data_IF_506465048837
#
_entry.id   IF_506465048837
#
_cell.length_a   1.000
_cell.length_b   1.000
_cell.length_c   1.000
_cell.angle_alpha   90.00
_cell.angle_beta   90.00
_cell.angle_gamma   90.00
#
_symmetry.space_group_name_H-M   'P 1'
#
loop_
_entity.id
_entity.type
_entity.pdbx_description
1 polymer ?
#
# COMPACT_ATOMS: atom_id res chain seq x y z
N UNK A 1 8.94 -6.10 -7.59
CA UNK A 1 8.63 -4.54 -7.81
C UNK A 1 7.81 -5.03 -9.60
N UNK A 2 6.78 -4.40 -9.32
CA UNK A 2 6.15 -4.43 -11.25
C UNK A 2 6.87 -3.03 -11.93
N UNK A 3 7.59 -2.91 -12.94
CA UNK A 3 7.77 -2.02 -13.49
C UNK A 3 6.83 -1.17 -14.43
N UNK A 4 5.55 -1.65 -14.93
CA UNK A 4 4.64 -1.04 -14.75
C UNK A 4 4.09 0.26 -13.88
N UNK A 5 4.52 0.43 -12.49
CA UNK A 5 3.98 1.69 -11.72
C UNK A 5 4.54 2.88 -11.91
N UNK A 6 6.04 2.68 -12.79
CA UNK A 6 6.37 3.96 -13.42
C UNK A 6 5.48 5.35 -14.39
N UNK A 7 4.48 4.35 -15.15
CA UNK A 7 3.19 4.96 -15.94
C UNK A 7 2.09 5.76 -15.12
N UNK A 8 2.15 5.94 -13.71
CA UNK A 8 0.96 6.19 -12.95
C UNK A 8 1.49 7.65 -12.59
N UNK A 9 0.13 8.26 -12.26
CA UNK A 9 -0.15 9.70 -11.34
C UNK A 9 1.16 9.53 -10.23
N UNK A 10 1.98 10.72 -9.96
CA UNK A 10 3.13 10.94 -9.08
C UNK A 10 2.68 10.19 -7.75
N UNK A 11 1.12 10.68 -7.25
CA UNK A 11 1.00 10.75 -5.83
C UNK A 11 0.22 8.92 -5.43
N UNK A 12 -0.33 8.01 -6.65
CA UNK A 12 0.13 6.64 -6.61
C UNK A 12 1.75 6.16 -6.50
N UNK A 13 2.65 6.94 -6.54
CA UNK A 13 4.54 6.14 -6.77
C UNK A 13 4.98 6.80 -5.40
N UNK A 14 3.99 7.53 -4.80
CA UNK A 14 4.58 7.98 -3.26
C UNK A 14 4.15 7.22 -2.61
N UNK A 15 2.90 6.30 -2.59
CA UNK A 15 2.27 5.34 -1.90
C UNK A 15 2.74 4.10 -2.31
N UNK A 16 3.40 3.53 -2.99
CA UNK A 16 3.80 1.79 -3.45
C UNK A 16 5.39 2.82 -2.73
N UNK A 17 6.22 3.69 -3.07
CA UNK A 17 7.34 4.03 -2.57
C UNK A 17 7.22 3.61 -0.51
N UNK A 18 6.39 4.27 -0.19
CA UNK A 18 6.35 4.82 1.50
C UNK A 18 6.03 3.09 1.71
N UNK A 19 4.92 2.23 0.84
CA UNK A 19 5.07 0.85 0.80
C UNK A 19 5.82 -0.11 1.28
N UNK A 20 6.75 0.07 -0.27
CA UNK A 20 8.35 -1.09 0.06
C UNK A 20 8.97 -0.43 0.90
N UNK A 21 9.18 1.14 1.31
CA UNK A 21 10.07 1.41 2.59
C UNK A 21 9.48 0.84 3.72
N UNK A 22 8.29 0.90 3.99
CA UNK A 22 7.73 0.38 5.22
C UNK A 22 7.97 -1.27 5.50
N UNK A 23 7.96 -2.31 3.76
CA UNK A 23 8.44 -3.60 3.88
C UNK A 23 9.98 -3.78 4.85
N UNK A 24 10.66 -2.86 4.50
CA UNK A 24 12.12 -2.92 5.15
C UNK A 24 12.30 -2.92 6.55
N UNK A 25 10.83 -2.84 7.27
CA UNK A 25 10.53 -2.17 8.89
C UNK A 25 10.05 -3.73 9.16
N UNK A 26 8.99 -4.12 8.34
CA UNK A 26 8.07 -4.52 8.68
C UNK A 26 7.51 -6.07 7.42
N UNK A 27 8.30 -6.91 7.58
CA UNK A 27 8.06 -7.75 6.00
C UNK A 27 6.70 -8.21 5.80
N UNK A 28 6.22 -8.03 6.68
CA UNK A 28 4.76 -8.28 6.26
C UNK A 28 3.51 -7.63 6.70
N UNK A 29 2.46 -7.57 5.79
CA UNK A 29 0.94 -6.91 5.81
C UNK A 29 0.47 -6.54 7.73
N UNK A 30 1.07 -6.71 8.29
CA UNK A 30 0.90 -7.06 9.88
C UNK A 30 -0.37 -5.94 10.64
N UNK A 31 -1.02 -6.25 11.31
CA UNK A 31 -1.60 -4.76 12.56
C UNK A 31 -0.37 -3.74 12.40
N UNK A 32 0.71 -4.35 12.94
CA UNK A 32 1.90 -3.21 12.80
C UNK A 32 2.17 -2.58 11.61
N UNK A 33 2.29 -3.22 10.41
CA UNK A 33 2.70 -2.22 9.22
C UNK A 33 1.56 -1.48 9.10
N UNK A 34 0.40 -1.97 9.64
CA UNK A 34 -1.12 -0.82 8.77
C UNK A 34 -0.71 0.10 9.63
N UNK A 35 -0.56 -0.11 11.38
CA UNK A 35 -0.21 1.21 12.02
C UNK A 35 1.32 2.23 11.85
N UNK A 36 2.43 1.49 11.17
CA UNK A 36 3.33 2.30 10.33
C UNK A 36 2.51 3.09 9.22
N UNK A 37 1.76 2.78 8.53
CA UNK A 37 1.16 3.08 7.17
C UNK A 37 0.46 4.31 7.94
N UNK A 38 -0.28 4.16 8.75
CA UNK A 38 -1.60 5.05 8.88
C UNK A 38 -0.31 6.17 9.57
N UNK A 39 0.76 6.04 10.43
CA UNK A 39 1.56 7.23 10.98
C UNK A 39 2.37 7.81 9.83
N UNK A 40 2.70 6.99 8.96
CA UNK A 40 3.38 7.50 7.44
C UNK A 40 2.44 8.33 6.49
N UNK A 41 1.98 7.38 5.83
CA UNK A 41 1.10 8.26 4.83
C UNK A 41 -0.60 7.61 5.21
N UNK A 42 -1.12 8.71 5.66
CA UNK A 42 -2.68 8.73 6.22
C UNK A 42 -3.63 8.71 5.57
N UNK A 43 -3.34 8.77 4.22
CA UNK A 43 -4.43 8.80 2.99
C UNK A 43 -4.25 7.67 2.33
N UNK A 44 -3.31 6.47 2.64
CA UNK A 44 -2.66 5.54 1.81
C UNK A 44 -4.42 4.92 1.42
N UNK A 45 -5.03 4.96 1.90
CA UNK A 45 -6.57 4.03 1.87
C UNK A 45 -7.29 4.60 0.90
N UNK A 46 -7.37 5.29 0.16
CA UNK A 46 -7.57 6.24 -0.81
C UNK A 46 -6.56 5.85 -2.09
N UNK A 47 -5.45 6.19 -2.03
CA UNK A 47 -4.09 5.37 -2.67
C UNK A 47 -4.10 4.44 -3.25
N UNK A 48 -4.59 3.55 -2.29
CA UNK A 48 -4.74 1.96 -2.53
C UNK A 48 -6.09 1.76 -3.31
N UNK A 49 -7.11 2.46 -3.55
CA UNK A 49 -8.55 2.26 -3.80
C UNK A 49 -8.53 2.77 -4.90
N UNK A 50 -7.45 3.63 -5.24
CA UNK A 50 -7.32 4.21 -6.82
C UNK A 50 -6.16 3.34 -7.47
N UNK A 51 -4.99 2.47 -6.78
CA UNK A 51 -4.23 1.64 -6.78
C UNK A 51 -4.91 0.31 -7.92
N UNK A 52 -5.60 -0.16 -6.76
CA UNK A 52 -6.45 -1.47 -7.29
C UNK A 52 -7.79 -1.15 -8.35
N UNK A 53 -8.27 -0.03 -8.58
CA UNK A 53 -9.04 0.01 -9.57
C UNK A 53 -7.96 0.45 -11.26
N UNK A 54 -7.11 0.09 -11.04
CA UNK A 54 -6.15 0.06 -12.19
C UNK A 54 -5.68 -1.35 -12.34
N UNK A 55 -5.62 -2.10 -13.50
CA UNK A 55 -5.28 -2.85 -14.08
C UNK A 55 -4.15 -3.89 -14.22
N UNK A 56 -4.02 -4.05 -13.00
CA UNK A 56 -2.56 -3.96 -12.49
C UNK A 56 -2.79 -5.12 -11.20
N UNK A 57 -1.86 -6.26 -11.57
CA UNK A 57 -2.49 -7.39 -10.80
C UNK A 57 -2.03 -6.97 -9.07
N UNK A 58 -3.19 -6.89 -8.65
CA UNK A 58 -3.65 -6.36 -7.29
C UNK A 58 -3.01 -7.59 -6.45
N UNK A 59 -1.91 -6.83 -5.29
CA UNK A 59 -1.27 -8.20 -4.52
C UNK A 59 -2.82 -8.01 -3.53
N UNK A 60 -2.38 -10.24 -3.40
CA UNK A 60 -3.94 -10.13 -2.59
C UNK A 60 -3.25 -10.13 -0.81
N UNK A 61 -4.22 -8.56 -0.17
CA UNK A 61 -4.21 -8.85 1.07
C UNK A 61 -4.85 -9.39 1.87
N UNK A 62 -4.87 -10.29 2.84
CA UNK A 62 -5.53 -10.36 4.08
C UNK A 62 -6.25 -9.46 5.04
N UNK A 63 -6.71 -8.81 4.95
CA UNK A 63 -7.71 -7.50 5.51
C UNK A 63 -7.87 -8.57 6.70
N UNK A 64 -6.97 -7.26 8.09
CA UNK A 64 -7.29 -7.86 9.36
C UNK A 64 -8.77 -6.81 10.13
N UNK A 65 -9.23 -6.60 9.71
CA UNK A 65 -10.25 -5.61 9.88
C UNK A 65 -11.89 -6.33 9.86
N UNK A 66 -11.86 -7.42 10.65
CA UNK A 66 -13.49 -7.17 11.08
C UNK A 66 -12.98 -8.29 11.96
N UNK A 67 -12.34 -7.72 13.19
CA UNK A 67 -13.77 -8.55 14.73
C UNK A 67 -14.21 -7.39 15.54
N UNK A 68 -15.63 -8.01 15.29
CA UNK A 68 -16.82 -6.90 16.07
C UNK A 68 -16.40 -7.11 17.65
#
# INVERSE_FOLDING_TARGET
MNTELVKKPKDLLEYVVVHEMLHLIEPTHSPRFIDLLDKHYPNWREARAELNELPLAAESWASPLRTL
#
